data_IF_301869263562
#
_entry.id   IF_301869263562
#
_cell.length_a   1.000
_cell.length_b   1.000
_cell.length_c   1.000
_cell.angle_alpha   90.00
_cell.angle_beta   90.00
_cell.angle_gamma   90.00
#
_symmetry.space_group_name_H-M   'P 1'
#
loop_
_entity.id
_entity.type
_entity.pdbx_description
1 polymer ?
#
# COMPACT_ATOMS: atom_id res chain seq x y z
N UNK A 1 -21.42 -2.33 10.83
CA UNK A 1 -19.91 -2.49 9.98
C UNK A 1 -18.75 -1.40 10.43
N UNK A 2 -17.76 -2.21 10.61
CA UNK A 2 -16.65 -0.91 11.26
C UNK A 2 -15.86 -1.15 9.88
N UNK A 3 -14.96 0.02 9.65
CA UNK A 3 -13.57 -0.10 8.49
C UNK A 3 -12.56 0.38 9.58
N UNK A 4 -12.31 -0.60 10.67
CA UNK A 4 -11.27 -0.37 11.40
C UNK A 4 -9.78 -0.28 10.76
N UNK A 5 -8.90 0.31 11.59
CA UNK A 5 -7.27 0.33 11.39
C UNK A 5 -6.72 -0.87 11.22
N UNK A 6 -5.65 -1.15 10.41
CA UNK A 6 -5.10 -2.96 10.77
C UNK A 6 -3.76 -2.54 10.44
N UNK A 7 -2.98 -2.89 11.36
CA UNK A 7 -2.08 -2.77 11.54
C UNK A 7 -0.76 -3.82 11.03
N UNK A 8 -0.20 -4.05 10.33
CA UNK A 8 1.13 -4.91 9.80
C UNK A 8 2.13 -4.79 9.77
N UNK A 9 2.88 -6.04 10.00
CA UNK A 9 4.47 -5.61 9.87
C UNK A 9 4.54 -5.80 8.37
N UNK A 10 5.86 -5.27 7.85
CA UNK A 10 5.91 -5.80 6.32
C UNK A 10 7.65 -5.44 6.35
N UNK A 11 8.51 -6.44 5.71
CA UNK A 11 9.81 -5.77 5.32
C UNK A 11 9.90 -5.24 4.12
N UNK A 12 10.96 -3.73 4.29
CA UNK A 12 11.11 -3.25 3.19
C UNK A 12 12.50 -3.16 3.52
N UNK A 13 13.83 -3.72 2.16
CA UNK A 13 14.98 -2.89 2.46
C UNK A 13 15.30 -3.88 3.54
N UNK A 14 14.98 -4.96 4.04
CA UNK A 14 16.08 -5.34 5.05
C UNK A 14 15.32 -5.00 6.32
N UNK A 15 14.63 -4.28 6.37
CA UNK A 15 13.95 -3.46 7.87
C UNK A 15 12.40 -3.95 7.70
N UNK A 16 12.24 -3.92 9.23
CA UNK A 16 10.21 -4.37 9.77
C UNK A 16 10.12 -3.19 9.92
N UNK A 17 8.80 -2.55 9.44
CA UNK A 17 8.21 -1.54 9.40
C UNK A 17 6.71 -2.07 9.70
N UNK A 18 6.08 -0.89 10.31
CA UNK A 18 4.72 -1.07 10.50
C UNK A 18 3.74 -0.09 9.73
N UNK A 19 2.61 -0.54 9.29
CA UNK A 19 2.06 -0.16 7.99
C UNK A 19 0.40 0.32 8.48
N UNK A 20 -0.09 1.31 8.75
CA UNK A 20 -1.55 0.93 9.31
C UNK A 20 -2.49 1.63 8.58
N UNK A 21 -3.17 0.79 7.72
CA UNK A 21 -4.53 1.13 6.39
C UNK A 21 -6.24 0.87 7.42
N UNK A 22 -6.44 1.70 6.53
CA UNK A 22 -8.01 1.07 6.98
C UNK A 22 -8.33 -0.16 5.86
N UNK A 23 -8.85 -1.09 6.25
CA UNK A 23 -9.35 -2.60 5.22
C UNK A 23 -9.85 -2.76 4.08
N UNK A 24 -10.63 -1.38 3.64
CA UNK A 24 -10.53 -1.80 2.15
C UNK A 24 -9.48 -0.89 1.72
N UNK A 25 -8.29 -0.05 2.02
CA UNK A 25 -7.12 0.23 1.50
C UNK A 25 -6.17 -1.00 1.90
N UNK A 26 -5.87 -1.85 2.38
CA UNK A 26 -5.10 -3.28 2.38
C UNK A 26 -5.89 -4.03 1.12
N UNK A 27 -7.30 -3.84 1.26
CA UNK A 27 -8.30 -4.84 0.33
C UNK A 27 -7.50 -4.39 -1.66
N UNK A 28 -7.81 -2.96 -1.69
CA UNK A 28 -7.17 -1.95 -2.68
C UNK A 28 -6.00 -2.37 -3.14
N UNK A 29 -4.98 -2.44 -2.22
CA UNK A 29 -3.55 -2.82 -2.14
C UNK A 29 -3.51 -3.95 -2.77
N UNK A 30 -3.70 -4.98 -2.17
CA UNK A 30 -3.96 -6.45 -3.02
C UNK A 30 -4.11 -6.42 -4.13
N UNK A 31 -5.23 -5.77 -4.71
CA UNK A 31 -5.86 -6.22 -5.81
C UNK A 31 -4.91 -5.58 -7.10
N UNK A 32 -4.63 -4.39 -6.17
CA UNK A 32 -3.45 -3.97 -7.57
C UNK A 32 -2.35 -4.55 -7.40
N UNK A 33 -1.89 -5.31 -6.61
CA UNK A 33 -0.28 -6.12 -6.85
C UNK A 33 -0.72 -7.04 -7.50
N UNK A 34 -1.85 -7.96 -7.37
CA UNK A 34 -2.17 -9.09 -8.23
C UNK A 34 -2.29 -9.15 -9.51
N UNK A 35 -3.00 -7.78 -9.80
CA UNK A 35 -3.00 -6.81 -11.46
C UNK A 35 -1.69 -7.03 -11.87
N UNK A 36 -0.85 -6.70 -10.53
CA UNK A 36 0.48 -6.18 -11.25
C UNK A 36 1.44 -7.37 -10.93
N UNK A 37 1.13 -8.41 -10.68
CA UNK A 37 1.36 -9.83 -10.67
C UNK A 37 2.65 -9.94 -9.55
N UNK A 38 2.56 -9.60 -8.95
CA UNK A 38 3.48 -9.19 -7.70
C UNK A 38 3.26 -8.91 -6.25
N UNK A 39 3.90 -9.21 -5.54
CA UNK A 39 3.27 -9.60 -3.65
C UNK A 39 2.99 -7.85 -3.00
N UNK A 40 2.42 -8.04 -2.59
CA UNK A 40 1.93 -6.89 -1.72
C UNK A 40 3.12 -6.14 -1.42
N UNK A 41 4.17 -6.63 -0.64
CA UNK A 41 5.33 -6.33 -0.06
C UNK A 41 6.40 -5.85 -0.95
N UNK A 42 5.93 -6.80 -2.04
CA UNK A 42 7.28 -5.93 -3.47
C UNK A 42 6.28 -4.63 -3.60
N UNK A 43 5.18 -4.40 -3.92
CA UNK A 43 4.33 -3.24 -4.58
C UNK A 43 4.58 -2.22 -3.07
N UNK A 44 4.63 -2.68 -2.05
CA UNK A 44 4.43 -1.68 -1.00
C UNK A 44 6.10 -1.25 -0.97
N UNK A 45 7.26 -1.68 -0.97
CA UNK A 45 8.61 -1.77 -1.30
C UNK A 45 8.38 -0.47 -2.34
N UNK A 46 7.96 -0.51 -3.54
CA UNK A 46 8.31 0.02 -4.72
C UNK A 46 7.43 1.92 -4.62
N UNK A 47 6.75 1.36 -3.80
CA UNK A 47 6.49 2.62 -2.91
C UNK A 47 7.01 3.00 -1.89
N UNK A 48 7.18 2.90 -1.14
CA UNK A 48 8.47 3.73 -0.28
C UNK A 48 9.37 4.17 -0.72
N UNK A 49 9.89 3.20 -1.70
CA UNK A 49 11.36 4.28 -2.67
C UNK A 49 10.81 5.28 -3.35
N UNK A 50 9.56 5.94 -3.47
CA UNK A 50 9.04 6.91 -4.28
C UNK A 50 8.77 7.60 -3.23
N UNK A 51 8.44 7.51 -2.37
CA UNK A 51 7.94 7.91 -1.27
C UNK A 51 8.26 9.38 -0.89
N UNK A 52 9.63 9.73 -0.57
CA UNK A 52 10.34 10.76 0.04
C UNK A 52 9.95 10.79 1.16
N UNK A 53 9.73 12.02 2.11
CA UNK A 53 9.97 12.41 2.99
C UNK A 53 8.54 12.01 3.67
N UNK A 54 7.23 11.79 2.56
CA UNK A 54 5.76 11.57 3.17
C UNK A 54 6.26 10.11 4.19
N UNK A 55 4.92 10.15 4.94
CA UNK A 55 4.51 8.59 5.98
C UNK A 55 4.53 7.74 5.02
N UNK A 56 4.79 6.68 5.36
CA UNK A 56 4.21 5.59 4.12
C UNK A 56 2.94 4.89 4.38
N UNK A 57 2.29 5.34 5.21
CA UNK A 57 0.84 4.73 5.41
C UNK A 57 0.21 5.80 4.51
N UNK A 58 0.47 6.80 4.91
CA UNK A 58 -0.17 7.90 3.76
C UNK A 58 0.25 8.25 2.16
N UNK A 59 1.38 7.59 2.03
CA UNK A 59 1.90 7.69 0.71
C UNK A 59 1.17 6.07 -0.13
N UNK A 60 0.75 5.05 0.57
CA UNK A 60 -0.27 3.85 0.54
C UNK A 60 -1.32 4.34 0.00
N UNK A 61 -2.13 5.07 0.49
CA UNK A 61 -3.16 5.77 0.41
C UNK A 61 -3.51 6.77 -0.51
N UNK A 62 -2.50 7.27 -0.85
CA UNK A 62 -2.58 8.30 -2.14
C UNK A 62 -2.15 7.23 -3.44
N UNK A 63 -0.90 6.63 -3.39
CA UNK A 63 -1.18 5.41 -4.40
C UNK A 63 -2.59 4.37 -5.23
N UNK A 64 -2.73 4.18 -3.95
CA UNK A 64 -4.20 3.77 -4.11
C UNK A 64 -5.10 4.39 -4.70
N UNK A 65 -5.37 5.76 -3.96
CA UNK A 65 -6.67 6.34 -5.48
C UNK A 65 -6.41 6.84 -6.18
N UNK A 66 -5.05 7.22 -6.11
CA UNK A 66 -4.11 7.35 -7.88
C UNK A 66 -4.74 6.50 -8.66
N UNK A 67 -4.52 5.47 -8.00
CA UNK A 67 -4.52 3.98 -9.28
C UNK A 67 -6.10 3.97 -9.02
N UNK A 68 -7.48 4.14 -8.57
CA UNK A 68 -8.53 3.96 -8.81
C UNK A 68 -8.71 5.32 -9.51
N UNK A 69 -8.46 6.13 -9.52
CA UNK A 69 -8.66 7.20 -10.30
C UNK A 69 -8.33 7.25 -11.69
N UNK A 70 -6.85 6.38 -11.84
CA UNK A 70 -6.67 6.48 -13.36
C UNK A 70 -6.48 5.00 -13.92
N UNK A 71 -8.13 4.89 -14.41
CA UNK A 71 -8.29 3.44 -14.56
C UNK A 71 -7.36 3.32 -15.65
N UNK A 72 -6.64 1.64 -16.26
CA UNK A 72 -5.89 1.14 -17.63
C UNK A 72 -6.93 1.39 -18.25
N UNK A 73 -6.20 1.96 -19.15
CA UNK A 73 -6.75 1.86 -20.53
C UNK A 73 -6.89 0.50 -21.02
#
# INVERSE_FOLDING_TARGET
MSTGIAKRSVMIAGHRTSVSLEAPFWEALREIAETRQQSVQALIGEIDAERGGQNLSSAIRVFVLASVRSPPR
#
